data_IF_692518515026
#
_entry.id   IF_692518515026
#
_cell.length_a   1.000
_cell.length_b   1.000
_cell.length_c   1.000
_cell.angle_alpha   90.00
_cell.angle_beta   90.00
_cell.angle_gamma   90.00
#
_symmetry.space_group_name_H-M   'P 1'
#
loop_
_entity.id
_entity.type
_entity.pdbx_description
1 polymer ?
#
# COMPACT_ATOMS: atom_id res chain seq x y z
N UNK A 1 11.44 54.07 6.19
CA UNK A 1 10.30 53.00 6.91
C UNK A 1 9.62 52.13 5.67
N UNK A 2 9.74 52.41 4.76
CA UNK A 2 9.22 51.73 3.23
C UNK A 2 9.87 50.37 3.10
N UNK A 3 10.99 50.20 2.83
CA UNK A 3 12.24 49.71 2.36
C UNK A 3 12.28 48.23 3.88
N UNK A 4 11.67 48.50 5.34
CA UNK A 4 12.21 47.52 5.72
C UNK A 4 10.50 47.01 5.89
N UNK A 5 9.42 47.33 5.92
CA UNK A 5 8.26 46.67 5.87
C UNK A 5 7.87 45.92 4.38
N UNK A 6 8.61 46.09 3.35
CA UNK A 6 8.90 45.38 1.99
C UNK A 6 9.28 43.63 2.49
N UNK A 7 10.49 44.37 3.07
CA UNK A 7 11.89 42.78 3.47
C UNK A 7 10.65 41.90 4.46
N UNK A 8 10.13 42.41 5.57
CA UNK A 8 9.28 41.54 6.25
C UNK A 8 8.14 41.05 5.50
N UNK A 9 7.45 41.68 4.66
CA UNK A 9 6.29 40.96 4.40
C UNK A 9 6.81 40.02 2.63
N UNK A 10 8.17 39.99 2.17
CA UNK A 10 8.26 39.36 1.50
C UNK A 10 9.15 37.99 2.36
N UNK A 11 9.58 37.78 3.62
CA UNK A 11 10.06 37.18 4.43
C UNK A 11 8.89 36.43 4.64
N UNK A 12 7.65 36.77 4.99
CA UNK A 12 6.96 36.12 5.18
C UNK A 12 5.87 35.03 4.64
N UNK A 13 6.13 36.29 3.22
CA UNK A 13 5.51 34.96 2.10
C UNK A 13 6.03 34.03 1.77
N UNK A 14 7.46 34.15 1.97
CA UNK A 14 8.55 33.38 1.15
C UNK A 14 7.81 31.99 2.26
N UNK A 15 8.14 32.24 3.65
CA UNK A 15 8.19 31.24 4.80
C UNK A 15 6.40 30.46 4.24
N UNK A 16 5.26 31.24 4.18
CA UNK A 16 4.13 30.29 3.87
C UNK A 16 4.08 29.66 2.42
N UNK A 17 4.74 29.93 1.57
CA UNK A 17 5.06 29.45 0.09
C UNK A 17 5.38 28.36 0.90
N UNK A 18 6.68 27.81 1.11
CA UNK A 18 7.70 27.18 1.80
C UNK A 18 6.84 26.21 3.09
N UNK A 19 6.01 26.54 3.55
CA UNK A 19 5.33 25.72 4.56
C UNK A 19 4.44 24.78 3.73
N UNK A 20 3.54 25.32 2.62
CA UNK A 20 2.26 25.31 1.80
C UNK A 20 3.11 24.36 0.77
N UNK A 21 4.40 24.38 0.26
CA UNK A 21 4.84 23.72 -0.46
C UNK A 21 5.56 21.74 0.07
N UNK A 22 5.54 22.65 1.86
CA UNK A 22 6.03 21.14 2.53
C UNK A 22 4.91 20.30 3.01
N UNK A 23 3.67 20.67 3.08
CA UNK A 23 2.13 20.42 3.49
C UNK A 23 1.65 19.65 2.01
N UNK A 24 1.66 20.29 0.88
CA UNK A 24 1.21 19.27 -0.47
C UNK A 24 2.26 18.34 -0.31
N UNK A 25 3.85 18.25 -0.09
CA UNK A 25 4.34 16.88 -0.40
C UNK A 25 4.12 16.10 0.91
N UNK A 26 3.72 16.08 1.58
CA UNK A 26 3.38 15.64 3.24
C UNK A 26 1.67 15.28 3.23
N UNK A 27 1.21 15.63 2.35
CA UNK A 27 -0.29 14.90 1.71
C UNK A 27 0.31 13.86 1.18
N UNK A 28 -0.52 12.34 1.53
CA UNK A 28 -0.15 11.01 0.66
C UNK A 28 -1.70 11.19 -0.68
N UNK A 29 -1.12 10.87 -1.77
CA UNK A 29 -2.01 11.01 -2.79
C UNK A 29 -3.67 10.52 -2.11
N UNK A 30 -4.79 11.84 -2.27
CA UNK A 30 -6.07 11.38 -1.53
C UNK A 30 -6.35 10.01 -2.62
N UNK A 31 -6.18 9.59 -3.94
CA UNK A 31 -6.32 8.42 -4.47
C UNK A 31 -5.55 7.15 -4.24
N UNK A 32 -5.02 7.02 -3.09
CA UNK A 32 -4.42 5.84 -3.13
C UNK A 32 -5.18 4.80 -2.00
N UNK A 33 -5.24 3.44 -2.58
CA UNK A 33 -5.59 2.24 -1.69
C UNK A 33 -5.05 1.94 -0.53
N UNK A 34 -5.70 2.00 0.28
CA UNK A 34 -4.99 1.60 2.03
C UNK A 34 -4.48 0.08 1.67
N UNK A 35 -3.02 -0.22 2.12
CA UNK A 35 -2.14 -1.62 1.85
C UNK A 35 -3.13 -2.35 2.73
N UNK A 36 -3.78 -2.32 3.94
CA UNK A 36 -4.27 -3.27 4.59
C UNK A 36 -5.84 -3.72 3.85
N UNK A 37 -6.17 -2.86 2.68
CA UNK A 37 -7.50 -3.26 2.35
C UNK A 37 -7.06 -3.93 0.59
N UNK A 38 -6.28 -3.93 -0.03
CA UNK A 38 -5.77 -4.09 -1.40
C UNK A 38 -5.32 -5.67 -1.10
N UNK A 39 -4.51 -5.78 0.44
CA UNK A 39 -4.06 -7.50 1.02
C UNK A 39 -5.33 -7.79 1.18
N UNK A 40 -6.64 -7.71 1.94
CA UNK A 40 -7.35 -8.01 2.07
C UNK A 40 -8.63 -8.68 0.86
N UNK A 41 -8.69 -8.02 -0.30
CA UNK A 41 -8.89 -8.04 -1.37
C UNK A 41 -8.14 -8.92 -2.27
N UNK A 42 -6.83 -9.30 -2.49
CA UNK A 42 -6.07 -10.08 -2.97
C UNK A 42 -5.71 -11.52 -2.03
N UNK A 43 -5.77 -11.39 -1.14
CA UNK A 43 -6.10 -12.60 -0.42
C UNK A 43 -7.89 -13.77 -0.74
N UNK A 44 -8.72 -12.60 -0.64
CA UNK A 44 -10.07 -13.19 -0.91
C UNK A 44 -10.48 -13.40 -2.72
N UNK A 45 -9.07 -13.01 -3.31
CA UNK A 45 -9.19 -13.70 -4.76
C UNK A 45 -8.59 -14.61 -4.87
N UNK A 46 -7.67 -15.21 -3.84
CA UNK A 46 -6.90 -16.61 -4.04
C UNK A 46 -7.26 -17.30 -3.20
N UNK A 47 -8.13 -17.55 -1.97
CA UNK A 47 -8.77 -18.41 -0.90
C UNK A 47 -9.74 -17.60 -1.03
N UNK A 48 -10.41 -18.27 0.43
CA UNK A 48 -11.79 -17.84 1.12
C UNK A 48 -11.59 -17.22 2.46
N UNK A 49 -12.44 -16.85 3.33
CA UNK A 49 -12.51 -16.14 4.79
C UNK A 49 -11.86 -17.18 5.56
N UNK A 50 -12.61 -18.35 5.33
CA UNK A 50 -12.57 -19.48 6.62
C UNK A 50 -11.00 -20.16 6.34
N UNK A 51 -10.31 -19.95 5.22
CA UNK A 51 -9.20 -20.64 4.85
C UNK A 51 -7.91 -19.58 5.66
N UNK A 52 -8.24 -18.45 5.16
CA UNK A 52 -7.44 -17.42 6.36
C UNK A 52 -7.69 -17.39 7.57
N UNK A 53 -8.52 -17.63 8.02
CA UNK A 53 -9.38 -17.91 9.50
C UNK A 53 -8.60 -18.68 10.84
N UNK A 54 -8.57 -20.24 9.90
CA UNK A 54 -8.20 -21.34 9.54
C UNK A 54 -6.56 -21.42 9.85
N UNK A 55 -6.04 -20.64 9.05
CA UNK A 55 -4.86 -20.40 9.13
C UNK A 55 -4.36 -19.40 10.33
N UNK A 56 -4.70 -18.79 10.45
CA UNK A 56 -4.14 -18.12 11.69
C UNK A 56 -5.01 -18.41 12.78
N UNK A 57 -5.53 -19.72 13.21
CA UNK A 57 -6.07 -20.03 14.51
C UNK A 57 -4.85 -21.00 14.60
N UNK A 58 -4.37 -21.73 13.82
CA UNK A 58 -3.19 -22.78 13.44
C UNK A 58 -1.83 -22.39 13.38
N UNK A 59 -2.02 -20.99 13.32
CA UNK A 59 -0.36 -20.82 13.18
C UNK A 59 0.39 -19.92 14.73
N UNK A 60 1.62 -20.86 14.81
CA UNK A 60 2.45 -20.48 16.16
C UNK A 60 2.64 -19.03 16.28
N UNK A 61 3.10 -18.55 15.58
CA UNK A 61 3.72 -17.11 14.87
C UNK A 61 3.15 -16.32 14.07
N UNK A 62 2.52 -15.39 14.08
CA UNK A 62 2.29 -14.21 13.26
C UNK A 62 3.46 -13.84 12.57
N UNK A 63 3.57 -13.09 11.71
CA UNK A 63 4.77 -12.40 11.05
C UNK A 63 4.19 -10.44 11.69
N UNK A 64 3.20 -10.43 12.46
CA UNK A 64 3.13 -9.24 13.04
C UNK A 64 3.90 -9.46 14.51
N UNK A 65 3.87 -8.23 15.05
CA UNK A 65 4.09 -7.94 16.80
C UNK A 65 3.09 -9.00 17.38
N UNK A 66 3.23 -9.25 18.59
CA UNK A 66 1.82 -9.54 19.77
C UNK A 66 1.28 -8.56 20.14
N UNK A 67 1.35 -7.67 19.83
CA UNK A 67 0.88 -6.09 19.82
C UNK A 67 -0.62 -6.23 18.50
N UNK A 68 -0.11 -6.51 17.54
CA UNK A 68 -0.93 -6.13 16.84
C UNK A 68 -1.25 -7.30 15.75
N UNK A 69 -1.16 -8.53 16.24
CA UNK A 69 -1.41 -9.71 15.89
C UNK A 69 -3.13 -9.68 15.45
N UNK A 70 -3.71 -9.16 16.64
CA UNK A 70 -5.05 -9.29 16.36
C UNK A 70 -5.80 -8.05 15.92
N UNK A 71 -4.75 -7.47 15.15
CA UNK A 71 -6.10 -6.52 13.96
C UNK A 71 -6.48 -7.34 12.56
N UNK A 72 -7.51 -6.83 11.96
CA UNK A 72 -8.78 -7.14 11.27
C UNK A 72 -8.16 -7.78 10.04
N UNK A 73 -7.06 -7.03 9.92
CA UNK A 73 -6.23 -7.63 8.35
C UNK A 73 -5.01 -8.28 8.50
N UNK A 74 -4.42 -8.98 9.98
CA UNK A 74 -3.52 -9.45 9.92
C UNK A 74 -3.54 -10.96 9.47
N UNK A 75 -4.72 -11.24 9.93
CA UNK A 75 -5.02 -12.63 8.93
C UNK A 75 -4.90 -13.02 7.14
N UNK A 76 -5.42 -12.06 7.05
CA UNK A 76 -4.88 -11.19 5.55
C UNK A 76 -3.89 -11.91 4.88
N UNK A 77 -3.08 -11.16 5.31
CA UNK A 77 -1.36 -10.39 5.53
C UNK A 77 -0.61 -11.82 5.61
N UNK A 78 -0.99 -12.42 6.82
CA UNK A 78 -0.03 -13.52 7.06
C UNK A 78 -0.22 -14.93 6.39
N UNK A 79 -1.23 -14.71 5.33
CA UNK A 79 -1.86 -15.49 4.60
C UNK A 79 -0.65 -15.12 3.01
N UNK A 80 -0.60 -14.20 2.56
CA UNK A 80 -0.68 -13.51 1.89
C UNK A 80 1.23 -14.13 1.55
N UNK A 81 1.97 -13.57 3.00
CA UNK A 81 3.30 -13.89 3.31
C UNK A 81 3.63 -15.29 3.12
N UNK A 82 3.08 -16.11 4.22
CA UNK A 82 3.08 -17.68 3.38
C UNK A 82 3.04 -17.95 2.23
N UNK A 83 2.20 -17.73 1.65
CA UNK A 83 2.14 -18.01 -0.08
C UNK A 83 3.33 -17.45 -0.77
N UNK A 84 3.92 -16.26 -0.46
CA UNK A 84 5.09 -15.56 -1.46
C UNK A 84 4.30 -14.38 -1.99
N UNK A 85 2.96 -14.32 -1.74
CA UNK A 85 2.17 -12.60 -2.62
C UNK A 85 2.91 -11.88 -1.90
N UNK A 86 3.39 -11.84 -0.77
CA UNK A 86 4.11 -10.43 -0.06
C UNK A 86 6.02 -10.65 0.05
N UNK A 87 6.48 -9.66 -0.20
CA UNK A 87 7.81 -9.74 -0.16
C UNK A 87 7.92 -8.59 1.69
N UNK A 88 8.52 -9.27 2.43
CA UNK A 88 9.37 -8.67 3.88
C UNK A 88 9.53 -7.14 3.48
N UNK A 89 10.40 -7.19 3.02
CA UNK A 89 11.27 -6.43 2.08
C UNK A 89 10.29 -4.81 1.71
N UNK A 90 9.49 -5.28 0.72
CA UNK A 90 9.07 -4.25 0.80
C UNK A 90 7.78 -3.95 0.68
N UNK A 91 6.88 -4.68 1.47
CA UNK A 91 5.86 -4.19 2.62
C UNK A 91 6.22 -4.85 3.81
N UNK A 92 6.66 -4.06 4.77
CA UNK A 92 7.13 -4.88 6.14
C UNK A 92 5.57 -5.17 6.92
N UNK A 93 5.93 -5.92 7.63
CA UNK A 93 4.37 -6.78 8.85
C UNK A 93 4.35 -5.97 9.98
N UNK A 94 3.69 -4.39 9.55
CA UNK A 94 3.94 -3.69 10.89
C UNK A 94 2.47 -3.09 10.90
N UNK A 95 1.53 -2.36 11.81
CA UNK A 95 0.41 -1.72 11.56
C UNK A 95 0.70 -0.47 10.79
N UNK A 96 1.35 0.12 11.28
CA UNK A 96 1.91 1.67 10.23
C UNK A 96 2.26 1.31 8.69
N UNK A 97 2.84 0.24 8.39
CA UNK A 97 2.69 -0.64 6.59
C UNK A 97 1.32 -0.83 6.57
N UNK A 98 0.78 -1.26 7.15
CA UNK A 98 -0.54 -1.86 6.78
C UNK A 98 -1.60 -0.82 6.41
N UNK A 99 -1.36 0.34 7.34
CA UNK A 99 -2.47 1.72 7.47
C UNK A 99 -2.05 2.27 6.26
N UNK A 100 -1.04 2.61 5.29
CA UNK A 100 -0.02 2.84 4.58
C UNK A 100 -0.78 3.15 3.12
N UNK A 101 -0.70 3.42 1.93
CA UNK A 101 -0.82 3.49 0.97
C UNK A 101 -0.23 2.32 0.83
N UNK A 102 -0.66 1.51 -0.50
CA UNK A 102 -0.52 0.32 -1.56
C UNK A 102 0.75 1.27 -2.21
N UNK A 103 1.95 0.43 -2.62
CA UNK A 103 3.03 0.85 -3.91
C UNK A 103 2.64 0.49 -5.04
N UNK A 104 3.35 0.97 -6.21
CA UNK A 104 3.33 0.60 -7.76
C UNK A 104 4.70 -0.70 -7.41
N UNK A 105 5.37 -0.70 -6.78
CA UNK A 105 5.81 -1.70 -6.14
C UNK A 105 5.69 -2.97 -5.76
N UNK A 106 5.02 -2.61 -4.85
CA UNK A 106 4.35 -3.58 -4.23
C UNK A 106 3.10 -4.50 -4.72
N UNK A 107 2.64 -3.38 -5.75
CA UNK A 107 0.83 -4.01 -6.67
C UNK A 107 2.01 -4.74 -7.54
N UNK A 108 2.87 -4.04 -8.28
CA UNK A 108 3.78 -5.00 -9.26
C UNK A 108 4.41 -6.23 -8.87
N UNK A 109 4.40 -6.42 -7.06
CA UNK A 109 5.43 -7.55 -7.02
C UNK A 109 4.18 -9.11 -7.26
N UNK A 110 2.84 -8.17 -6.43
CA UNK A 110 1.94 -9.68 -6.13
C UNK A 110 1.23 -10.06 -7.21
N UNK A 111 0.88 -8.46 -8.15
CA UNK A 111 0.90 -9.20 -9.97
C UNK A 111 1.36 -10.38 -10.66
N UNK A 112 2.89 -9.90 -10.60
CA UNK A 112 4.07 -10.99 -10.97
C UNK A 112 3.71 -12.36 -10.46
N UNK A 113 3.50 -12.53 -9.10
CA UNK A 113 2.93 -13.89 -8.15
C UNK A 113 2.39 -14.80 -8.81
N UNK A 114 1.03 -13.73 -9.60
CA UNK A 114 -0.10 -14.64 -9.41
C UNK A 114 -0.29 -14.60 -11.20
N UNK A 115 0.33 -13.76 -12.07
CA UNK A 115 0.92 -14.15 -13.40
C UNK A 115 1.95 -12.90 -13.73
N UNK A 116 2.85 -13.38 -14.64
CA UNK A 116 3.84 -12.46 -14.90
C UNK A 116 3.64 -11.50 -16.17
N UNK A 117 2.48 -11.53 -17.21
CA UNK A 117 1.32 -11.11 -17.75
C UNK A 117 1.17 -9.45 -16.73
N UNK A 118 -0.08 -9.74 -15.53
CA UNK A 118 -0.64 -9.00 -14.46
C UNK A 118 0.54 -7.72 -14.18
N UNK A 119 1.74 -8.43 -13.84
CA UNK A 119 3.25 -7.24 -14.03
C UNK A 119 3.14 -6.06 -14.37
N UNK A 120 2.73 -5.92 -15.90
CA UNK A 120 2.65 -4.76 -17.06
C UNK A 120 1.52 -3.85 -16.73
N UNK A 121 0.72 -4.35 -16.34
CA UNK A 121 -0.69 -3.62 -15.61
C UNK A 121 -0.54 -3.16 -14.90
N UNK A 122 0.25 -3.20 -13.74
CA UNK A 122 0.61 -2.60 -12.16
C UNK A 122 1.52 -1.44 -12.53
N UNK A 123 1.93 -1.53 -13.73
CA UNK A 123 2.63 -0.41 -14.43
C UNK A 123 3.94 0.35 -13.46
N UNK A 124 4.36 -0.78 -12.70
CA UNK A 124 5.85 0.39 -11.91
C UNK A 124 6.95 0.09 -12.64
N UNK A 125 7.56 1.17 -12.53
CA UNK A 125 8.51 1.94 -12.78
C UNK A 125 9.61 2.35 -11.99
N UNK A 126 11.03 2.53 -12.27
CA UNK A 126 12.16 3.21 -11.72
C UNK A 126 11.85 4.16 -10.80
N UNK A 127 10.41 4.97 -11.82
CA UNK A 127 10.37 6.66 -11.09
C UNK A 127 9.14 7.02 -10.42
N UNK A 128 8.42 5.21 -10.20
CA UNK A 128 6.98 5.92 -9.62
C UNK A 128 6.99 4.57 -8.24
N UNK A 129 7.54 3.63 -8.59
CA UNK A 129 8.21 2.06 -7.92
C UNK A 129 7.59 2.67 -6.43
N UNK A 130 8.00 3.89 -5.38
CA UNK A 130 7.41 4.10 -4.18
C UNK A 130 6.40 5.28 -3.94
N UNK A 131 5.56 5.29 -4.99
CA UNK A 131 4.22 6.38 -5.15
C UNK A 131 3.20 4.95 -4.70
N UNK A 132 2.50 5.88 -4.27
CA UNK A 132 0.90 5.12 -3.91
C UNK A 132 0.41 4.86 -5.24
N UNK A 133 -0.17 3.80 -5.39
CA UNK A 133 -0.90 3.13 -6.53
C UNK A 133 -2.55 3.44 -6.22
N UNK A 134 -2.92 4.02 -7.33
CA UNK A 134 -4.34 4.56 -7.64
C UNK A 134 -5.45 3.31 -7.03
N UNK A 135 -6.18 3.82 -6.59
CA UNK A 135 -7.23 2.99 -6.27
C UNK A 135 -8.24 2.48 -7.13
N UNK A 136 -8.16 3.06 -8.31
CA UNK A 136 -8.93 2.90 -9.14
C UNK A 136 -8.23 1.74 -10.55
N UNK A 137 -6.83 1.96 -10.36
CA UNK A 137 -5.67 1.12 -11.08
C UNK A 137 -5.42 -0.41 -10.33
N UNK A 138 -6.00 -0.22 -8.89
CA UNK A 138 -6.02 -1.40 -8.28
C UNK A 138 -7.80 -2.22 -8.73
N UNK A 139 -8.44 -1.40 -8.69
CA UNK A 139 -9.80 -2.28 -9.05
C UNK A 139 -9.67 -2.68 -10.01
N UNK A 140 -8.98 -2.18 -10.86
CA UNK A 140 -8.56 -2.39 -12.58
C UNK A 140 -7.49 -3.83 -12.57
N UNK A 141 -7.03 -3.80 -11.63
CA UNK A 141 -5.83 -4.81 -11.46
C UNK A 141 -6.64 -6.35 -10.89
N UNK A 142 -7.17 -6.15 -10.10
CA UNK A 142 -7.78 -6.70 -8.97
C UNK A 142 -8.64 -7.25 -9.81
N UNK A 143 -9.44 -7.15 -10.99
CA UNK A 143 -10.59 -7.63 -11.38
C UNK A 143 -10.04 -8.39 -12.88
N UNK A 144 -8.69 -8.01 -12.88
CA UNK A 144 -7.51 -9.18 -13.93
C UNK A 144 -6.90 -10.46 -13.03
N UNK A 145 -6.51 -10.24 -11.65
CA UNK A 145 -6.34 -11.34 -10.96
C UNK A 145 -7.21 -12.29 -11.04
N UNK A 146 -8.65 -12.08 -10.49
CA UNK A 146 -9.43 -12.95 -10.51
C UNK A 146 -10.13 -13.34 -11.52
N UNK A 147 -9.59 -13.34 -12.53
CA UNK A 147 -10.04 -13.90 -14.63
C UNK A 147 -8.32 -14.61 -14.50
N UNK A 148 -7.94 -14.48 -13.84
CA UNK A 148 -6.27 -15.24 -13.70
C UNK A 148 -6.47 -16.62 -12.63
N UNK A 149 -7.36 -15.96 -11.62
CA UNK A 149 -7.40 -17.08 -10.97
C UNK A 149 -8.54 -18.13 -11.00
N UNK A 150 -9.67 -17.70 -11.92
CA UNK A 150 -11.15 -18.80 -11.88
C UNK A 150 -10.32 -19.70 -12.58
N UNK A 151 -10.86 -20.97 -12.42
CA UNK A 151 -10.35 -22.36 -13.16
C UNK A 151 -10.65 -22.27 -14.46
#
# INVERSE_FOLDING_TARGET
MKNRMIAWVSGVVLVVVTLMVIIVKLEPPRDGIIRAQAMKAMALALTDKEECEKRAEERETSHFSAKEKDNWFVKYMDYLYDEGYLDPELTPASLAAAQGYLTYAEASYMAAQVSGKLKLQAGSTRNNRDQAFPEEDWWQLYGSILKETDP
#
